data_IF_387714762198
#
_entry.id   IF_387714762198
#
_cell.length_a   1.000
_cell.length_b   1.000
_cell.length_c   1.000
_cell.angle_alpha   90.00
_cell.angle_beta   90.00
_cell.angle_gamma   90.00
#
_symmetry.space_group_name_H-M   'P 1'
#
loop_
_entity.id
_entity.type
_entity.pdbx_description
1 polymer ?
#
# COMPACT_ATOMS: atom_id res chain seq x y z
N UNK A 1 -22.97 0.59 23.25
CA UNK A 1 -22.13 0.31 24.38
C UNK A 1 -22.87 -0.30 25.70
N UNK A 2 -22.67 -0.58 26.60
CA UNK A 2 -22.78 -1.09 28.22
C UNK A 2 -23.55 0.67 28.68
N UNK A 3 -22.83 1.69 28.27
CA UNK A 3 -23.27 2.78 29.01
C UNK A 3 -24.50 2.97 28.52
N UNK A 4 -24.94 2.31 27.13
CA UNK A 4 -26.58 2.79 27.00
C UNK A 4 -27.65 1.15 26.81
N UNK A 5 -27.38 0.89 28.20
CA UNK A 5 -28.22 -0.31 28.66
C UNK A 5 -29.18 0.33 28.94
N UNK A 6 -30.96 -0.75 28.64
CA UNK A 6 -31.97 0.18 28.94
C UNK A 6 -32.33 1.21 28.37
N UNK A 7 -31.76 2.16 27.09
CA UNK A 7 -32.19 3.03 26.76
C UNK A 7 -32.89 2.37 25.26
N UNK A 8 -34.00 2.86 24.46
CA UNK A 8 -34.36 2.56 23.30
C UNK A 8 -33.60 3.39 22.35
N UNK A 9 -33.13 2.46 21.47
CA UNK A 9 -32.16 3.06 19.92
C UNK A 9 -33.35 2.78 19.18
N UNK A 10 -32.93 3.65 18.03
CA UNK A 10 -33.38 3.48 16.48
C UNK A 10 -32.10 3.26 15.49
N UNK A 11 -31.88 2.20 15.27
CA UNK A 11 -30.92 1.75 14.04
C UNK A 11 -31.87 1.52 12.51
N UNK A 12 -30.42 1.99 11.75
CA UNK A 12 -30.50 1.30 10.14
C UNK A 12 -29.38 0.78 9.83
N UNK A 13 -29.68 0.10 9.29
CA UNK A 13 -28.43 -0.65 8.35
C UNK A 13 -29.19 -2.11 7.72
N UNK A 14 -27.88 -2.66 7.38
CA UNK A 14 -27.59 -4.17 6.21
C UNK A 14 -27.94 -5.61 6.81
N UNK A 15 -28.71 -6.44 6.50
CA UNK A 15 -28.67 -7.72 7.26
C UNK A 15 -27.71 -8.56 7.17
N UNK A 16 -26.81 -8.61 7.92
CA UNK A 16 -25.64 -9.59 7.45
C UNK A 16 -25.42 -10.82 7.33
N UNK A 17 -26.32 -11.13 8.43
CA UNK A 17 -26.56 -12.41 8.85
C UNK A 17 -27.94 -12.76 9.59
N UNK A 18 -28.47 -13.90 9.43
CA UNK A 18 -29.53 -14.35 10.42
C UNK A 18 -29.38 -15.79 10.85
N UNK A 19 -29.79 -16.29 11.89
CA UNK A 19 -29.81 -17.28 12.59
C UNK A 19 -31.56 -17.01 13.43
N UNK A 20 -31.75 -18.36 13.07
CA UNK A 20 -33.37 -19.00 13.84
C UNK A 20 -33.25 -19.83 14.72
N UNK A 21 -33.11 -20.30 16.44
CA UNK A 21 -33.58 -21.13 16.68
C UNK A 21 -34.83 -21.24 17.75
N UNK A 22 -35.93 -21.86 17.25
CA UNK A 22 -36.87 -21.90 18.28
C UNK A 22 -37.70 -20.77 17.92
N UNK A 23 -38.14 -19.89 18.86
CA UNK A 23 -38.61 -18.81 18.96
C UNK A 23 -37.81 -17.60 19.12
N UNK A 24 -36.56 -17.87 18.84
CA UNK A 24 -35.81 -16.44 18.77
C UNK A 24 -35.69 -16.91 17.51
N UNK A 25 -35.13 -14.98 16.99
CA UNK A 25 -34.51 -14.58 15.40
C UNK A 25 -33.47 -13.69 16.21
N UNK A 26 -32.18 -13.97 15.85
CA UNK A 26 -30.92 -13.18 15.84
C UNK A 26 -30.69 -12.87 14.25
N UNK A 27 -30.44 -11.16 14.22
CA UNK A 27 -30.09 -10.45 13.14
C UNK A 27 -28.80 -10.07 13.37
N UNK A 28 -27.48 -10.01 12.55
CA UNK A 28 -26.31 -9.03 12.61
C UNK A 28 -26.34 -8.16 11.70
N UNK A 29 -27.13 -6.88 12.39
CA UNK A 29 -27.42 -5.55 11.61
C UNK A 29 -25.46 -4.89 11.19
N UNK A 30 -25.36 -4.64 9.97
CA UNK A 30 -24.48 -3.99 9.69
C UNK A 30 -24.34 -2.79 9.50
N UNK A 31 -23.72 -1.82 9.71
CA UNK A 31 -23.80 -0.56 9.48
C UNK A 31 -22.49 0.00 8.84
N UNK A 32 -22.13 1.69 9.17
CA UNK A 32 -20.69 2.39 9.09
C UNK A 32 -19.58 1.77 10.03
N UNK A 33 -20.48 1.38 11.37
CA UNK A 33 -19.27 1.63 12.10
C UNK A 33 -19.11 -0.16 13.18
N UNK A 34 -19.98 -0.80 11.86
CA UNK A 34 -19.31 -2.40 12.51
C UNK A 34 -20.99 -3.10 12.18
N UNK A 35 -20.90 -4.16 13.30
CA UNK A 35 -22.03 -5.12 13.36
C UNK A 35 -22.69 -4.88 14.78
N UNK A 36 -24.21 -4.71 15.14
CA UNK A 36 -24.90 -4.94 16.21
C UNK A 36 -25.94 -5.80 15.86
N UNK A 37 -26.22 -6.67 17.00
CA UNK A 37 -27.20 -7.78 16.95
C UNK A 37 -28.44 -7.67 17.29
N UNK A 38 -29.24 -7.54 16.84
CA UNK A 38 -30.39 -8.04 17.15
C UNK A 38 -30.90 -8.89 17.47
N UNK A 39 -32.60 -8.89 18.53
CA UNK A 39 -32.79 -9.94 18.85
C UNK A 39 -34.47 -9.81 18.63
N UNK A 40 -34.92 -11.22 18.33
CA UNK A 40 -36.46 -11.20 18.09
C UNK A 40 -37.08 -12.11 18.73
N UNK A 41 -37.64 -11.82 20.01
CA UNK A 41 -37.75 -12.72 20.63
C UNK A 41 -39.59 -13.08 20.48
N UNK A 42 -40.12 -14.07 20.54
CA UNK A 42 -41.40 -14.10 20.14
C UNK A 42 -42.43 -14.37 21.20
N UNK A 43 -41.48 -14.19 22.31
CA UNK A 43 -42.88 -14.05 23.40
C UNK A 43 -42.70 -12.70 24.28
N UNK A 44 -41.46 -11.95 23.49
CA UNK A 44 -41.60 -10.49 24.14
C UNK A 44 -42.09 -9.75 23.10
N UNK A 45 -41.86 -9.80 21.63
CA UNK A 45 -42.66 -9.54 20.61
C UNK A 45 -43.82 -9.26 20.16
N UNK A 46 -44.45 -8.53 19.02
CA UNK A 46 -45.49 -8.93 18.93
C UNK A 46 -45.13 -9.91 17.55
N UNK A 47 -46.74 -10.57 17.44
CA UNK A 47 -46.27 -11.73 16.34
C UNK A 47 -45.89 -11.57 15.10
N UNK A 48 -46.48 -9.80 14.06
CA UNK A 48 -46.17 -9.03 13.34
C UNK A 48 -44.65 -8.84 13.14
N UNK A 49 -44.36 -8.32 14.25
CA UNK A 49 -42.32 -7.76 14.28
C UNK A 49 -42.03 -9.19 13.93
N UNK A 50 -41.64 -10.74 14.75
CA UNK A 50 -41.42 -12.45 14.45
C UNK A 50 -41.59 -12.35 13.47
N UNK A 51 -42.74 -12.14 12.66
CA UNK A 51 -43.14 -12.63 11.07
C UNK A 51 -42.82 -11.47 9.98
N UNK A 52 -42.40 -10.39 10.15
CA UNK A 52 -41.56 -9.91 9.54
C UNK A 52 -39.97 -10.11 9.09
N UNK A 53 -39.44 -10.62 10.68
CA UNK A 53 -37.99 -11.29 10.81
C UNK A 53 -37.82 -12.15 10.10
N UNK A 54 -38.78 -12.92 10.13
CA UNK A 54 -38.61 -14.73 9.65
C UNK A 54 -38.58 -14.43 7.93
N UNK A 55 -39.13 -13.14 7.57
CA UNK A 55 -38.75 -12.54 5.44
C UNK A 55 -37.83 -11.77 5.81
N UNK A 56 -36.80 -11.69 6.42
CA UNK A 56 -35.69 -11.01 6.28
C UNK A 56 -34.58 -11.87 5.27
N UNK A 57 -33.72 -11.19 4.40
CA UNK A 57 -32.94 -11.62 3.50
C UNK A 57 -31.01 -11.33 3.84
N UNK A 58 -30.55 -12.07 3.54
CA UNK A 58 -29.18 -11.19 3.64
C UNK A 58 -29.09 -9.97 2.83
N UNK A 59 -28.44 -8.82 3.44
CA UNK A 59 -28.58 -7.55 3.05
C UNK A 59 -29.68 -6.97 2.24
N UNK A 60 -30.84 -6.71 3.01
CA UNK A 60 -32.01 -6.23 3.08
C UNK A 60 -31.97 -5.19 3.87
N UNK A 61 -32.43 -3.59 3.42
CA UNK A 61 -31.95 -2.80 4.27
C UNK A 61 -33.52 -2.66 5.20
N UNK A 62 -33.15 -2.31 6.94
CA UNK A 62 -34.09 -2.73 7.68
C UNK A 62 -33.62 -1.29 8.71
N UNK A 63 -34.83 -0.59 9.03
CA UNK A 63 -34.65 0.01 10.47
C UNK A 63 -35.43 -0.62 11.37
N UNK A 64 -34.57 -0.35 12.53
CA UNK A 64 -35.20 -0.88 13.71
C UNK A 64 -35.02 -0.03 14.74
N UNK A 65 -36.38 -0.74 15.74
CA UNK A 65 -36.34 0.26 16.97
C UNK A 65 -36.42 -0.62 18.17
N UNK A 66 -35.70 -0.61 19.51
CA UNK A 66 -35.50 -1.56 20.25
C UNK A 66 -34.90 -0.87 22.15
N UNK A 67 -34.91 -2.11 22.67
CA UNK A 67 -34.10 -1.64 24.05
C UNK A 67 -32.70 -2.44 23.88
N UNK A 68 -31.82 -1.46 24.11
CA UNK A 68 -30.46 -1.81 24.41
C UNK A 68 -30.38 -3.15 25.94
N UNK A 69 -30.20 -4.57 25.43
CA UNK A 69 -29.87 -5.19 26.58
C UNK A 69 -28.45 -5.41 26.37
N UNK A 70 -28.08 -6.37 28.05
CA UNK A 70 -26.81 -7.00 27.76
C UNK A 70 -26.98 -8.26 27.47
N UNK A 71 -26.30 -8.59 26.73
CA UNK A 71 -26.50 -9.75 25.66
C UNK A 71 -25.45 -11.55 26.93
N UNK A 72 -26.53 -12.48 26.69
CA UNK A 72 -26.23 -13.77 27.52
C UNK A 72 -25.10 -14.04 27.12
N UNK A 73 -24.45 -13.86 25.94
CA UNK A 73 -22.71 -14.47 25.18
C UNK A 73 -22.57 -13.72 24.69
N UNK A 74 -21.46 -13.44 25.40
CA UNK A 74 -20.19 -12.15 25.18
C UNK A 74 -19.87 -12.39 23.79
N UNK A 75 -19.56 -11.50 22.57
CA UNK A 75 -18.99 -11.55 21.73
C UNK A 75 -17.78 -11.02 21.38
N UNK A 76 -16.50 -11.05 21.68
CA UNK A 76 -15.52 -10.26 21.94
C UNK A 76 -14.57 -10.06 20.33
N UNK A 77 -15.34 -10.11 19.64
CA UNK A 77 -14.48 -9.69 18.03
C UNK A 77 -15.66 -8.63 17.50
N UNK A 78 -16.68 -8.46 18.01
CA UNK A 78 -17.31 -7.17 17.75
C UNK A 78 -17.48 -5.91 18.86
N UNK A 79 -17.53 -4.78 18.36
CA UNK A 79 -17.86 -3.90 19.18
C UNK A 79 -18.47 -3.84 19.75
N UNK A 80 -19.78 -4.17 19.85
CA UNK A 80 -20.69 -4.20 20.29
C UNK A 80 -21.46 -5.82 20.90
N UNK A 81 -20.06 -6.18 21.44
CA UNK A 81 -20.64 -7.72 21.43
C UNK A 81 -21.08 -8.62 23.00
N UNK A 82 -21.23 -7.07 23.66
CA UNK A 82 -21.42 -7.00 25.02
C UNK A 82 -22.97 -6.71 25.30
N UNK A 83 -23.80 -6.43 23.91
CA UNK A 83 -25.36 -5.61 24.25
C UNK A 83 -26.17 -6.24 23.28
N UNK A 84 -26.70 -6.56 23.09
CA UNK A 84 -27.86 -6.73 21.72
C UNK A 84 -29.33 -5.77 22.05
N UNK A 85 -30.00 -6.22 20.88
CA UNK A 85 -30.75 -4.91 20.69
C UNK A 85 -32.60 -5.89 20.90
N UNK A 86 -33.12 -5.57 21.84
CA UNK A 86 -34.54 -5.98 21.62
C UNK A 86 -35.09 -5.31 20.98
N UNK A 87 -36.00 -6.20 19.33
CA UNK A 87 -36.42 -4.92 19.01
C UNK A 87 -37.74 -5.30 19.38
N UNK A 88 -38.58 -3.90 19.52
CA UNK A 88 -39.95 -3.56 19.48
C UNK A 88 -40.57 -3.31 17.76
N UNK A 89 -39.97 -2.63 17.54
CA UNK A 89 -40.59 -2.19 15.43
C UNK A 89 -39.40 -2.51 14.85
N UNK A 90 -39.89 -2.76 13.80
CA UNK A 90 -39.08 -3.09 12.14
C UNK A 90 -39.70 -2.77 11.40
N UNK A 91 -38.95 -2.07 10.28
CA UNK A 91 -39.57 -1.79 8.90
C UNK A 91 -38.41 -2.12 7.59
N UNK A 92 -39.31 -2.99 6.78
CA UNK A 92 -37.96 -3.41 5.70
C UNK A 92 -38.12 -1.74 4.71
N UNK A 93 -36.92 -1.36 4.40
CA UNK A 93 -36.70 -0.09 4.29
C UNK A 93 -36.47 -0.90 2.37
N UNK A 94 -35.82 -1.58 2.34
CA UNK A 94 -35.40 -1.99 1.19
C UNK A 94 -35.36 -3.73 1.11
N UNK A 95 -35.39 -4.36 -0.07
CA UNK A 95 -35.26 -5.58 -0.11
C UNK A 95 -34.22 -5.63 -1.02
N UNK A 96 -33.12 -6.57 -0.87
CA UNK A 96 -32.37 -7.30 -1.68
C UNK A 96 -32.54 -8.72 -2.64
N UNK A 97 -31.82 -8.14 -4.20
CA UNK A 97 -31.22 -9.92 -3.96
C UNK A 97 -29.86 -10.50 -3.22
N UNK A 98 -29.96 -11.98 -3.28
CA UNK A 98 -28.83 -12.39 -2.81
C UNK A 98 -27.63 -11.93 -3.58
N UNK A 99 -26.66 -11.61 -3.04
CA UNK A 99 -25.39 -11.01 -3.35
C UNK A 99 -24.58 -11.87 -4.19
N UNK A 100 -24.15 -11.52 -5.19
CA UNK A 100 -23.03 -12.70 -5.88
C UNK A 100 -21.95 -13.16 -5.33
N UNK A 101 -21.48 -12.81 -4.07
CA UNK A 101 -19.98 -13.19 -3.27
C UNK A 101 -20.64 -13.10 -1.59
N UNK A 102 -20.30 -13.54 -0.94
CA UNK A 102 -20.59 -13.10 0.68
C UNK A 102 -19.49 -12.03 0.59
N UNK A 103 -19.91 -11.43 1.96
CA UNK A 103 -19.72 -9.77 1.93
C UNK A 103 -19.18 -10.21 3.45
N UNK A 104 -18.22 -11.01 3.66
CA UNK A 104 -17.42 -10.71 5.16
C UNK A 104 -15.76 -10.98 4.50
N UNK A 105 -15.07 -10.67 5.57
CA UNK A 105 -13.41 -10.20 5.34
C UNK A 105 -12.75 -11.06 4.74
N UNK A 106 -12.94 -12.26 4.61
CA UNK A 106 -12.51 -13.78 3.66
C UNK A 106 -13.67 -13.66 2.56
N UNK A 107 -13.73 -13.15 1.49
CA UNK A 107 -14.92 -13.42 0.73
C UNK A 107 -14.47 -14.60 -0.68
N UNK A 108 -15.70 -15.27 -0.57
CA UNK A 108 -15.57 -16.37 -1.75
C UNK A 108 -15.76 -15.68 -3.10
N UNK A 109 -15.60 -14.19 -3.30
CA UNK A 109 -15.74 -13.96 -4.79
C UNK A 109 -14.59 -13.46 -4.83
N UNK A 110 -14.10 -14.05 -6.12
CA UNK A 110 -12.61 -13.63 -6.59
C UNK A 110 -12.61 -11.96 -7.27
N UNK A 111 -11.65 -12.06 -7.62
CA UNK A 111 -11.24 -10.27 -8.08
C UNK A 111 -11.85 -9.78 -8.96
N UNK A 112 -12.07 -10.75 -10.20
CA UNK A 112 -13.03 -9.49 -11.09
C UNK A 112 -14.33 -9.85 -10.65
N UNK A 113 -15.12 -10.72 -10.17
CA UNK A 113 -16.62 -10.64 -9.80
C UNK A 113 -16.60 -9.51 -8.43
N UNK A 114 -15.59 -9.35 -7.29
CA UNK A 114 -15.46 -8.01 -6.64
C UNK A 114 -15.29 -6.66 -7.27
N UNK A 115 -14.44 -6.67 -8.22
CA UNK A 115 -14.44 -5.54 -9.20
C UNK A 115 -15.89 -4.65 -9.95
N UNK A 116 -16.75 -6.17 -10.30
CA UNK A 116 -17.47 -6.03 -11.09
C UNK A 116 -18.79 -5.73 -10.24
N UNK A 117 -18.69 -5.64 -8.98
CA UNK A 117 -19.71 -5.70 -7.80
C UNK A 117 -19.30 -4.98 -6.89
N UNK A 118 -18.39 -3.80 -7.14
CA UNK A 118 -17.37 -2.71 -6.11
C UNK A 118 -17.91 -2.17 -4.93
N UNK A 119 -19.62 -1.57 -5.22
CA UNK A 119 -20.30 -1.27 -4.55
C UNK A 119 -20.73 -2.25 -3.28
N UNK A 120 -20.38 -3.44 -3.35
CA UNK A 120 -20.85 -4.58 -2.00
C UNK A 120 -19.38 -4.81 -1.86
N UNK A 121 -18.23 -4.76 -1.86
CA UNK A 121 -17.11 -5.31 -1.78
C UNK A 121 -16.89 -4.18 -1.16
N UNK A 122 -17.19 -2.69 -1.15
CA UNK A 122 -17.14 -2.39 -0.30
C UNK A 122 -17.41 -1.89 1.33
N UNK A 123 -18.45 -2.98 1.24
CA UNK A 123 -18.73 -3.14 2.64
C UNK A 123 -18.43 -4.18 3.36
N UNK A 124 -17.18 -5.03 2.75
CA UNK A 124 -16.27 -5.29 3.52
C UNK A 124 -15.60 -4.72 4.28
N UNK A 125 -14.77 -5.06 5.58
CA UNK A 125 -13.90 -4.15 6.27
C UNK A 125 -12.81 -4.02 5.61
N UNK A 126 -11.72 -5.11 4.96
CA UNK A 126 -10.96 -4.51 4.87
C UNK A 126 -10.73 -3.24 3.62
N UNK A 127 -11.85 -3.27 2.97
CA UNK A 127 -12.08 -2.17 2.40
C UNK A 127 -12.19 -0.86 2.34
N UNK A 128 -13.66 -1.14 3.54
CA UNK A 128 -13.86 0.14 4.22
C UNK A 128 -13.04 0.80 4.82
N UNK A 129 -12.18 -0.33 5.50
CA UNK A 129 -10.89 0.80 6.39
C UNK A 129 -10.06 1.50 5.61
N UNK A 130 -9.61 0.75 4.23
CA UNK A 130 -8.73 1.19 3.48
C UNK A 130 -9.44 2.94 2.82
N UNK A 131 -10.55 3.19 2.80
CA UNK A 131 -10.92 3.84 2.58
C UNK A 131 -10.89 4.94 3.29
N UNK A 132 -10.93 4.70 4.96
CA UNK A 132 -11.18 5.41 6.32
C UNK A 132 -9.83 6.11 6.57
N UNK A 133 -8.94 4.80 6.40
CA UNK A 133 -7.29 5.40 6.35
C UNK A 133 -6.89 6.60 5.33
N UNK A 134 -7.58 6.48 3.89
CA UNK A 134 -7.06 6.62 3.32
C UNK A 134 -7.58 8.85 3.55
N UNK A 135 -9.31 8.85 3.99
CA UNK A 135 -9.39 9.66 4.22
C UNK A 135 -8.31 10.65 5.57
N UNK A 136 -8.45 9.63 6.44
CA UNK A 136 -7.79 10.29 7.90
C UNK A 136 -6.32 10.39 7.18
N UNK A 137 -5.53 10.02 6.44
CA UNK A 137 -4.20 10.27 6.15
C UNK A 137 -3.75 11.55 5.06
N UNK A 138 -5.23 11.61 4.21
CA UNK A 138 -4.93 12.94 3.58
C UNK A 138 -5.46 14.12 4.36
N UNK A 139 -6.32 13.93 5.53
CA UNK A 139 -6.61 15.17 6.47
C UNK A 139 -5.35 15.52 7.37
N UNK A 140 -5.11 14.41 7.53
CA UNK A 140 -3.69 14.76 8.61
C UNK A 140 -2.36 15.27 7.82
N UNK A 141 -2.36 14.67 6.61
CA UNK A 141 -1.29 15.85 5.34
C UNK A 141 -1.41 17.35 5.44
N UNK A 142 -3.07 17.87 5.11
CA UNK A 142 -3.81 18.92 4.75
C UNK A 142 -3.34 19.39 6.55
N UNK A 143 -3.60 19.00 7.40
CA UNK A 143 -3.57 19.88 8.60
C UNK A 143 -1.84 20.18 8.96
N UNK A 144 -0.85 19.32 8.39
CA UNK A 144 0.79 19.31 9.09
C UNK A 144 0.89 20.51 8.01
N UNK A 145 0.07 20.61 7.00
CA UNK A 145 0.83 21.42 5.58
C UNK A 145 0.61 22.89 6.24
N UNK A 146 -0.93 22.97 6.20
CA UNK A 146 -1.52 24.32 6.76
C UNK A 146 -0.89 24.63 7.92
N UNK A 147 -0.57 23.68 9.51
CA UNK A 147 0.14 24.30 10.03
C UNK A 147 1.34 24.81 9.91
N UNK A 148 1.94 24.24 8.74
CA UNK A 148 2.86 24.94 8.27
C UNK A 148 3.22 25.79 7.31
N UNK A 149 2.10 26.63 7.04
CA UNK A 149 1.68 28.02 6.54
C UNK A 149 1.62 27.57 4.82
N UNK A 150 1.17 26.48 4.54
CA UNK A 150 0.89 26.18 3.18
C UNK A 150 -0.35 26.30 2.73
N UNK A 151 -0.83 26.86 1.82
CA UNK A 151 -1.78 26.84 1.12
C UNK A 151 -2.49 26.10 0.24
N UNK A 152 -3.49 25.52 0.30
CA UNK A 152 -4.09 24.81 -0.69
C UNK A 152 -4.96 25.28 -1.32
N UNK A 153 -4.18 25.45 -2.99
CA UNK A 153 -5.11 26.12 -3.71
C UNK A 153 -5.28 24.97 -5.12
N UNK A 154 -6.85 24.73 -5.10
CA UNK A 154 -7.34 24.16 -6.37
C UNK A 154 -6.92 24.46 -7.82
N UNK A 155 -6.54 23.79 -8.35
CA UNK A 155 -6.33 24.42 -9.82
C UNK A 155 -7.31 23.25 -11.20
N UNK A 156 -7.35 23.98 -12.17
CA UNK A 156 -7.85 23.45 -13.42
C UNK A 156 -7.59 22.54 -13.60
N UNK A 157 -8.91 20.96 -14.02
CA UNK A 157 -8.13 20.26 -14.47
C UNK A 157 -8.51 20.04 -16.40
N UNK A 158 -9.28 20.56 -16.93
CA UNK A 158 -9.17 20.84 -18.59
C UNK A 158 -7.91 21.92 -18.45
N UNK A 159 -7.15 21.94 -19.11
CA UNK A 159 -6.14 22.98 -19.27
C UNK A 159 -5.61 22.18 -20.85
N UNK A 160 -4.09 23.63 -21.29
CA UNK A 160 -3.41 23.52 -22.41
C UNK A 160 -2.43 22.22 -22.27
N UNK A 161 -2.22 21.30 -22.98
CA UNK A 161 -1.33 20.06 -23.11
C UNK A 161 -0.02 20.91 -22.77
N UNK A 162 0.70 20.00 -21.92
CA UNK A 162 2.05 20.85 -21.34
C UNK A 162 2.85 19.52 -21.41
N UNK A 163 4.09 19.48 -22.00
CA UNK A 163 5.34 18.54 -22.26
C UNK A 163 5.95 18.07 -20.85
N UNK A 164 5.69 17.27 -19.95
CA UNK A 164 6.01 16.37 -19.13
C UNK A 164 6.38 15.73 -19.03
N UNK A 165 6.74 14.83 -19.64
CA UNK A 165 7.45 13.35 -20.14
C UNK A 165 6.90 12.57 -20.52
N UNK A 166 5.07 12.63 -20.09
CA UNK A 166 4.28 11.36 -20.55
C UNK A 166 3.52 11.81 -21.34
N UNK A 167 2.38 11.24 -22.20
CA UNK A 167 1.51 11.36 -22.81
C UNK A 167 0.38 12.26 -22.16
N UNK A 168 0.08 12.91 -22.60
CA UNK A 168 -1.72 13.79 -22.45
C UNK A 168 -2.87 12.83 -22.65
N UNK A 169 -3.56 12.40 -21.79
CA UNK A 169 -5.05 12.19 -22.02
C UNK A 169 -5.77 13.94 -22.98
N UNK A 170 -6.08 13.34 -23.77
CA UNK A 170 -7.05 14.93 -24.30
C UNK A 170 -8.85 14.64 -24.32
N UNK A 171 -9.21 15.48 -24.41
CA UNK A 171 -10.20 16.09 -24.07
C UNK A 171 -11.04 16.51 -25.55
N UNK A 172 -11.78 16.58 -26.29
CA UNK A 172 -12.20 17.05 -27.26
C UNK A 172 -12.82 18.72 -27.11
N UNK A 173 -13.04 19.51 -27.22
CA UNK A 173 -13.70 20.56 -27.59
C UNK A 173 -15.24 20.85 -28.35
N UNK A 174 -16.16 20.94 -27.50
CA UNK A 174 -17.44 20.59 -28.13
C UNK A 174 -17.38 22.23 -28.80
N UNK A 175 -17.07 23.38 -28.28
CA UNK A 175 -17.61 24.43 -28.72
C UNK A 175 -16.38 24.86 -29.71
N UNK A 176 -15.13 24.61 -29.81
CA UNK A 176 -14.14 25.08 -30.71
C UNK A 176 -13.76 23.58 -31.91
N UNK A 177 -14.42 23.33 -32.84
CA UNK A 177 -13.98 22.33 -33.21
C UNK A 177 -12.45 21.93 -33.78
N UNK A 178 -11.61 20.50 -33.68
CA UNK A 178 -10.44 21.02 -34.06
C UNK A 178 -9.34 21.17 -32.75
N UNK A 179 -9.97 21.83 -31.81
CA UNK A 179 -9.39 22.08 -30.84
C UNK A 179 -9.64 20.87 -29.22
N UNK A 180 -8.81 21.12 -28.80
CA UNK A 180 -8.66 20.12 -27.23
C UNK A 180 -7.86 20.57 -26.04
N UNK A 181 -8.61 19.74 -24.59
CA UNK A 181 -7.93 20.40 -23.44
C UNK A 181 -7.25 19.10 -23.41
N UNK A 182 -6.18 18.83 -22.70
CA UNK A 182 -5.69 18.30 -22.20
C UNK A 182 -6.07 17.76 -20.78
N UNK A 183 -5.91 16.90 -20.02
CA UNK A 183 -5.97 16.45 -18.30
C UNK A 183 -4.17 16.50 -17.95
N UNK A 184 -4.51 16.96 -16.69
CA UNK A 184 -2.88 17.53 -16.21
C UNK A 184 -1.91 16.23 -15.80
N UNK A 185 -1.10 16.22 -16.08
CA UNK A 185 -0.13 15.36 -15.64
C UNK A 185 0.33 15.79 -14.13
N UNK A 186 0.68 17.20 -13.91
CA UNK A 186 0.22 17.40 -12.72
C UNK A 186 0.18 18.42 -13.11
N UNK A 187 -0.35 19.69 -11.37
CA UNK A 187 -0.20 20.95 -11.61
C UNK A 187 0.77 22.46 -12.06
N UNK A 188 2.17 21.15 -12.77
CA UNK A 188 3.26 22.28 -12.86
C UNK A 188 2.87 23.73 -13.08
N UNK A 189 2.76 23.94 -14.45
CA UNK A 189 2.72 25.73 -14.58
C UNK A 189 1.57 26.21 -13.75
N UNK A 190 0.59 25.94 -12.95
CA UNK A 190 -0.10 26.53 -12.13
C UNK A 190 0.84 26.82 -10.22
N UNK A 191 0.88 25.81 -10.05
CA UNK A 191 1.95 25.98 -8.84
C UNK A 191 3.09 26.99 -8.97
N UNK A 192 3.44 26.89 -10.31
CA UNK A 192 4.77 27.92 -11.04
C UNK A 192 4.01 29.36 -11.24
N UNK A 193 2.79 29.48 -11.28
CA UNK A 193 2.06 30.56 -11.47
C UNK A 193 1.88 31.29 -9.93
N UNK A 194 1.63 30.27 -9.52
CA UNK A 194 1.47 30.55 -7.79
C UNK A 194 2.88 31.36 -6.97
N UNK A 195 3.56 30.70 -6.98
CA UNK A 195 4.99 31.05 -6.50
C UNK A 195 5.01 32.46 -7.68
N UNK A 196 5.29 33.23 -8.84
CA UNK A 196 5.11 33.74 -8.99
C UNK A 196 4.44 35.22 -8.74
N UNK A 197 3.05 34.81 -8.74
CA UNK A 197 1.80 35.14 -7.79
C UNK A 197 2.00 35.62 -6.69
N UNK A 198 2.88 35.27 -5.74
CA UNK A 198 3.60 35.48 -4.40
C UNK A 198 2.74 34.60 -3.73
N UNK A 199 2.48 33.58 -3.52
CA UNK A 199 2.14 32.65 -3.16
C UNK A 199 3.33 31.39 -2.90
N UNK A 200 4.04 31.44 -1.62
CA UNK A 200 5.21 31.31 -1.38
C UNK A 200 5.39 29.80 -0.69
N UNK A 201 4.09 29.37 -0.45
CA UNK A 201 4.24 27.65 0.13
C UNK A 201 2.67 26.91 -0.70
N UNK A 202 2.28 26.25 -1.49
CA UNK A 202 1.50 26.09 -1.76
C UNK A 202 1.50 24.55 -1.86
N UNK A 203 0.44 24.09 -1.36
CA UNK A 203 -0.25 22.48 -1.72
C UNK A 203 -1.56 21.99 -2.49
N UNK A 204 -1.75 20.88 -2.75
CA UNK A 204 -2.66 20.18 -3.21
C UNK A 204 -2.72 18.74 -3.25
N UNK A 205 -3.80 18.37 -2.63
CA UNK A 205 -3.92 16.88 -2.73
C UNK A 205 -4.68 16.74 -4.30
N UNK A 206 -3.78 16.39 -5.19
CA UNK A 206 -4.61 16.44 -6.90
C UNK A 206 -4.77 15.25 -7.39
N UNK A 207 -6.02 15.12 -8.38
CA UNK A 207 -5.54 13.84 -9.74
C UNK A 207 -4.76 14.29 -10.66
N UNK A 208 -3.92 13.31 -10.96
CA UNK A 208 -2.97 13.34 -12.07
C UNK A 208 -3.20 12.49 -13.06
N UNK A 209 -2.79 12.29 -14.51
CA UNK A 209 -3.26 11.81 -15.41
C UNK A 209 -2.04 11.57 -16.75
N UNK A 210 -1.57 10.03 -16.19
CA UNK A 210 -0.78 9.90 -17.54
C UNK A 210 -1.05 9.15 -18.42
N UNK A 211 -0.59 8.85 -19.59
CA UNK A 211 -1.02 7.97 -20.76
C UNK A 211 0.21 7.46 -20.96
N UNK A 212 0.18 6.27 -20.12
CA UNK A 212 1.78 5.26 -19.81
C UNK A 212 1.09 3.99 -19.92
N UNK A 213 2.35 2.76 -20.38
CA UNK A 213 2.04 1.34 -19.98
C UNK A 213 2.14 1.15 -18.33
N UNK A 214 0.71 0.65 -18.07
CA UNK A 214 0.15 0.04 -17.03
C UNK A 214 1.74 -0.85 -16.32
N UNK A 215 1.95 -0.53 -14.84
CA UNK A 215 3.02 -1.76 -14.44
C UNK A 215 2.21 -1.97 -12.73
N UNK A 216 3.15 -2.66 -11.77
CA UNK A 216 2.58 -3.09 -10.91
C UNK A 216 1.99 -1.61 -9.83
N UNK A 217 3.39 -0.58 -9.87
CA UNK A 217 2.99 0.47 -9.28
C UNK A 217 2.77 1.41 -10.02
N UNK A 218 2.23 1.73 -11.32
CA UNK A 218 1.80 2.99 -11.79
C UNK A 218 0.22 2.55 -12.70
N UNK A 219 -0.33 3.73 -12.48
CA UNK A 219 -1.68 3.56 -12.79
C UNK A 219 -2.09 4.63 -13.98
N UNK A 220 -2.68 4.76 -15.08
CA UNK A 220 -3.38 6.33 -15.57
C UNK A 220 -3.47 7.19 -14.79
N UNK A 221 -4.76 7.13 -13.77
CA UNK A 221 -4.43 8.02 -12.78
C UNK A 221 -4.33 7.81 -11.45
N UNK A 222 -4.20 8.88 -11.04
CA UNK A 222 -3.75 8.67 -9.60
C UNK A 222 -3.35 9.99 -8.72
N UNK A 223 -3.27 10.37 -7.36
CA UNK A 223 -3.57 11.03 -6.58
C UNK A 223 -1.75 11.72 -6.16
N UNK A 224 -1.20 12.57 -6.33
CA UNK A 224 -0.52 13.33 -5.53
C UNK A 224 -0.77 14.41 -4.48
N UNK A 225 0.48 14.39 -3.34
CA UNK A 225 0.59 15.22 -2.62
C UNK A 225 1.56 16.28 -3.37
N UNK A 226 0.67 17.18 -3.99
CA UNK A 226 1.51 18.38 -4.77
C UNK A 226 1.69 19.37 -3.72
N UNK A 227 2.93 19.84 -3.76
CA UNK A 227 3.64 20.76 -2.87
C UNK A 227 5.04 21.82 -3.97
N UNK A 228 4.84 23.57 -3.87
CA UNK A 228 5.56 24.20 -3.99
C UNK A 228 6.13 25.57 -2.94
N UNK A 229 7.27 25.71 -2.91
CA UNK A 229 8.15 26.26 -2.15
C UNK A 229 8.89 27.43 -2.60
N UNK A 230 8.85 28.73 -2.55
CA UNK A 230 9.81 29.94 -2.88
C UNK A 230 10.61 30.02 -1.53
N UNK A 231 12.01 30.63 -2.11
CA UNK A 231 12.92 31.01 -1.28
C UNK A 231 13.38 29.84 -0.19
N UNK A 232 13.85 28.79 -0.85
CA UNK A 232 14.14 27.43 0.17
C UNK A 232 15.58 26.73 -0.77
N UNK A 233 16.31 26.02 -0.14
CA UNK A 233 17.16 25.24 -0.31
C UNK A 233 17.11 23.76 -0.03
N UNK A 234 17.90 23.20 -0.89
CA UNK A 234 17.62 21.57 -0.46
C UNK A 234 16.85 21.03 1.42
N UNK A 235 18.29 21.75 1.90
CA UNK A 235 17.42 21.41 3.42
C UNK A 235 16.11 21.86 4.02
N UNK A 236 15.97 22.91 3.84
CA UNK A 236 14.41 23.23 3.65
C UNK A 236 13.18 22.26 3.14
N UNK A 237 13.88 21.69 1.92
CA UNK A 237 12.49 20.83 1.38
C UNK A 237 12.34 19.77 2.30
N UNK A 238 13.71 18.89 2.52
CA UNK A 238 13.95 17.76 3.31
C UNK A 238 13.35 18.10 4.60
N UNK A 239 13.35 18.78 5.26
CA UNK A 239 12.95 19.31 7.00
C UNK A 239 11.87 19.34 6.83
N UNK A 240 11.06 20.06 6.07
CA UNK A 240 9.51 20.15 5.50
C UNK A 240 8.61 18.57 5.38
N UNK A 241 9.16 17.73 4.60
CA UNK A 241 9.27 16.42 3.94
C UNK A 241 8.91 15.27 4.80
N UNK A 242 10.63 15.51 5.66
CA UNK A 242 11.23 14.16 6.94
C UNK A 242 9.97 14.96 8.05
N UNK A 243 9.43 16.18 8.43
CA UNK A 243 8.40 16.07 9.26
C UNK A 243 7.02 16.06 9.07
N UNK A 244 6.68 16.01 7.91
CA UNK A 244 5.53 15.21 7.48
C UNK A 244 5.22 13.45 6.77
N UNK A 245 6.23 13.21 7.08
CA UNK A 245 6.62 11.71 6.98
C UNK A 245 6.83 11.21 8.49
N UNK A 246 7.45 11.85 9.52
CA UNK A 246 7.18 11.51 10.40
C UNK A 246 6.21 11.39 11.21
N UNK A 247 5.63 12.50 11.44
CA UNK A 247 4.21 12.63 11.67
C UNK A 247 3.72 11.86 11.78
N UNK A 248 2.99 11.38 10.29
CA UNK A 248 2.66 10.37 9.50
C UNK A 248 2.62 8.69 9.81
N UNK A 249 3.83 8.46 10.19
CA UNK A 249 4.34 7.38 10.77
C UNK A 249 4.13 7.27 12.70
N UNK A 250 3.98 7.92 13.17
CA UNK A 250 3.75 8.25 14.39
C UNK A 250 2.16 7.79 14.58
N UNK A 251 1.80 8.48 13.89
CA UNK A 251 0.45 8.66 14.18
C UNK A 251 -0.10 7.17 13.61
N UNK A 252 -0.05 6.85 12.48
CA UNK A 252 -0.30 5.82 11.83
C UNK A 252 0.32 4.30 12.36
N UNK A 253 1.11 4.35 12.32
CA UNK A 253 2.40 3.39 12.51
C UNK A 253 2.68 3.03 14.27
N UNK A 254 2.54 4.73 14.89
CA UNK A 254 3.28 3.93 16.24
C UNK A 254 4.89 4.14 16.37
N UNK A 255 5.45 4.67 14.72
CA UNK A 255 6.53 5.20 15.22
C UNK A 255 7.08 6.43 15.38
N UNK A 256 7.90 6.68 16.89
CA UNK A 256 7.83 7.55 16.77
C UNK A 256 9.46 8.22 16.87
N UNK A 257 10.62 7.24 16.95
CA UNK A 257 11.70 7.69 16.14
C UNK A 257 11.95 7.36 14.93
N UNK A 258 11.26 7.66 14.17
CA UNK A 258 11.93 7.69 12.66
C UNK A 258 12.67 8.54 12.36
N UNK A 259 13.77 7.86 11.17
CA UNK A 259 14.74 8.43 10.75
C UNK A 259 15.17 8.43 9.48
N UNK A 260 15.69 9.39 9.13
CA UNK A 260 16.07 9.23 7.57
C UNK A 260 17.47 9.30 6.76
N UNK A 261 18.22 8.39 6.29
CA UNK A 261 19.13 8.99 6.08
C UNK A 261 19.18 9.39 4.68
N UNK A 262 20.80 10.08 4.80
CA UNK A 262 21.41 10.96 3.39
C UNK A 262 21.87 10.03 3.00
N UNK A 263 21.89 9.97 1.23
CA UNK A 263 22.69 9.42 0.53
C UNK A 263 22.66 10.22 -0.61
N UNK A 264 24.32 10.02 -1.27
CA UNK A 264 24.32 10.61 -2.36
C UNK A 264 23.72 9.75 -3.83
N UNK A 265 23.62 10.47 -4.83
CA UNK A 265 23.28 9.28 -5.83
C UNK A 265 23.89 8.24 -6.38
N UNK A 266 25.55 8.87 -6.31
CA UNK A 266 26.89 7.85 -6.81
C UNK A 266 26.96 6.58 -5.52
N UNK A 267 26.52 7.22 -4.47
CA UNK A 267 26.92 6.18 -3.32
C UNK A 267 25.68 5.21 -3.36
N UNK A 268 24.92 5.06 -3.92
CA UNK A 268 23.59 4.55 -3.61
C UNK A 268 23.71 3.65 -5.05
N UNK A 269 23.78 3.80 -6.36
CA UNK A 269 23.99 3.18 -7.63
C UNK A 269 25.51 2.32 -7.43
N UNK A 270 26.28 3.33 -6.66
CA UNK A 270 27.51 2.43 -6.58
C UNK A 270 27.69 0.99 -5.61
N UNK A 271 26.70 1.11 -4.29
CA UNK A 271 26.39 0.50 -3.27
C UNK A 271 25.19 -0.65 -3.67
N UNK A 272 24.59 -0.62 -4.25
CA UNK A 272 23.11 -0.92 -4.35
C UNK A 272 22.39 -1.22 -6.05
N UNK A 273 22.87 -0.26 -7.28
CA UNK A 273 22.90 -0.69 -8.43
C UNK A 273 21.70 0.20 -8.63
N UNK A 274 20.93 0.88 -7.86
CA UNK A 274 19.35 1.35 -8.07
C UNK A 274 19.14 3.03 -6.85
N UNK A 275 18.84 3.98 -7.65
CA UNK A 275 18.44 5.10 -6.76
C UNK A 275 17.65 4.76 -5.88
N UNK A 276 16.91 3.74 -5.73
CA UNK A 276 15.79 3.58 -4.62
C UNK A 276 16.39 2.23 -4.05
N UNK A 277 17.14 2.03 -3.26
CA UNK A 277 18.19 1.11 -2.31
C UNK A 277 16.93 0.56 -1.18
N UNK A 278 16.47 -0.52 -0.92
CA UNK A 278 16.02 -1.00 -0.09
C UNK A 278 17.09 -1.38 1.21
N UNK A 279 16.96 -0.56 1.95
CA UNK A 279 18.46 -0.68 3.12
C UNK A 279 17.90 -1.70 4.30
N UNK A 280 16.61 -2.07 4.38
CA UNK A 280 16.29 -3.21 5.13
C UNK A 280 16.73 -4.78 5.43
N UNK A 281 18.10 -4.76 3.95
CA UNK A 281 18.82 -5.75 4.66
C UNK A 281 20.50 -5.38 3.62
N UNK A 282 21.39 -6.10 4.41
CA UNK A 282 23.04 -5.57 3.81
C UNK A 282 23.44 -6.14 2.71
N UNK A 283 23.07 -6.20 1.69
CA UNK A 283 23.02 -6.91 0.38
C UNK A 283 23.92 -5.95 -0.67
N UNK A 284 25.36 -5.67 -0.20
CA UNK A 284 26.04 -4.66 -0.74
C UNK A 284 26.73 -4.94 -2.08
N UNK A 285 26.69 -4.01 -3.14
CA UNK A 285 27.60 -4.22 -4.19
C UNK A 285 28.73 -3.94 -3.91
N UNK A 286 30.26 -4.59 -3.98
CA UNK A 286 31.12 -4.20 -4.12
C UNK A 286 32.27 -4.31 -5.45
N UNK A 287 33.15 -3.57 -5.20
CA UNK A 287 33.75 -3.16 -6.76
C UNK A 287 35.06 -4.01 -6.52
N UNK A 288 35.34 -5.10 -6.98
CA UNK A 288 36.85 -5.79 -7.18
C UNK A 288 37.12 -5.43 -8.05
N UNK A 289 37.23 -3.99 -9.06
CA UNK A 289 37.79 -4.77 -10.26
C UNK A 289 39.45 -4.37 -10.18
N UNK A 290 40.42 -3.98 -9.47
CA UNK A 290 41.61 -3.82 -9.03
C UNK A 290 41.93 -5.20 -8.75
N UNK A 291 41.25 -5.89 -8.04
CA UNK A 291 41.71 -7.18 -7.28
C UNK A 291 41.52 -8.67 -8.48
N UNK A 292 41.04 -8.38 -9.38
CA UNK A 292 40.86 -9.49 -10.54
C UNK A 292 41.50 -9.07 -12.21
N UNK A 293 42.00 -7.76 -12.35
CA UNK A 293 42.81 -7.38 -13.24
C UNK A 293 43.73 -8.05 -13.75
N UNK A 294 44.40 -8.32 -15.17
CA UNK A 294 45.99 -9.06 -14.40
C UNK A 294 46.11 -10.11 -14.76
N UNK A 295 44.92 -11.25 -14.40
CA UNK A 295 45.13 -12.72 -14.51
C UNK A 295 44.95 -13.45 -15.46
N UNK A 296 44.78 -12.68 -16.48
CA UNK A 296 44.64 -13.69 -17.66
C UNK A 296 43.29 -14.22 -17.74
N UNK A 297 42.45 -14.28 -17.34
CA UNK A 297 41.17 -14.36 -17.19
C UNK A 297 40.30 -13.39 -18.01
N UNK A 298 39.87 -13.76 -19.15
CA UNK A 298 38.87 -12.88 -20.19
C UNK A 298 38.12 -11.86 -20.13
N UNK A 299 37.35 -12.74 -18.92
CA UNK A 299 35.64 -12.54 -18.54
C UNK A 299 36.32 -11.28 -17.45
N UNK A 300 37.40 -11.23 -16.61
CA UNK A 300 37.72 -9.95 -15.70
C UNK A 300 38.17 -8.94 -16.73
N UNK A 301 39.26 -9.22 -17.41
CA UNK A 301 40.12 -8.24 -18.36
C UNK A 301 39.39 -7.50 -19.34
N UNK A 302 38.75 -8.40 -19.85
CA UNK A 302 37.74 -7.08 -21.04
C UNK A 302 37.18 -6.10 -20.54
N UNK A 303 36.76 -6.47 -19.06
CA UNK A 303 35.82 -5.55 -18.38
C UNK A 303 35.94 -4.17 -17.69
N UNK A 304 35.50 -3.10 -17.89
CA UNK A 304 35.92 -2.14 -16.94
C UNK A 304 35.66 -1.95 -15.80
N UNK A 305 34.48 -2.94 -15.74
CA UNK A 305 33.73 -2.74 -13.77
C UNK A 305 33.78 -4.21 -13.61
N UNK A 306 34.18 -4.86 -12.59
CA UNK A 306 33.89 -6.20 -11.93
C UNK A 306 33.36 -5.68 -10.30
N UNK A 307 32.25 -6.06 -10.48
CA UNK A 307 31.51 -6.44 -8.93
C UNK A 307 31.11 -7.26 -8.45
N UNK A 308 30.71 -7.52 -7.22
CA UNK A 308 30.49 -8.43 -6.28
C UNK A 308 29.92 -8.51 -5.08
N UNK A 309 29.03 -9.39 -5.39
CA UNK A 309 27.51 -9.70 -3.73
C UNK A 309 28.46 -10.39 -2.67
N UNK A 310 28.62 -10.51 -1.34
CA UNK A 310 28.48 -10.89 -0.48
C UNK A 310 27.35 -11.91 0.38
N UNK A 311 27.34 -12.94 0.01
CA UNK A 311 26.59 -13.49 0.68
C UNK A 311 26.54 -14.37 2.01
N UNK A 312 26.53 -13.97 3.13
CA UNK A 312 26.65 -14.03 4.61
C UNK A 312 25.81 -15.70 4.71
N UNK A 313 27.25 -16.65 4.84
CA UNK A 313 26.29 -18.17 5.59
C UNK A 313 25.81 -18.94 4.71
N UNK A 314 26.35 -18.84 3.62
CA UNK A 314 26.24 -19.33 1.83
C UNK A 314 27.14 -20.54 1.23
N UNK A 315 28.36 -20.45 2.01
CA UNK A 315 29.47 -21.34 1.42
C UNK A 315 29.00 -22.97 1.29
N UNK A 316 27.79 -24.03 2.11
CA UNK A 316 27.53 -24.68 1.35
C UNK A 316 25.91 -25.04 0.66
N UNK A 317 26.26 -23.96 -0.15
CA UNK A 317 24.86 -23.99 -1.46
C UNK A 317 25.74 -25.03 -2.17
N UNK A 318 24.20 -25.94 -2.36
CA UNK A 318 24.87 -27.14 -3.23
C UNK A 318 25.15 -26.46 -4.79
N UNK A 319 25.94 -27.38 -5.62
CA UNK A 319 25.59 -27.09 -7.10
C UNK A 319 24.35 -27.18 -7.99
N UNK A 320 23.16 -27.78 -7.63
CA UNK A 320 21.97 -27.87 -7.86
C UNK A 320 21.23 -26.01 -7.68
N UNK A 321 21.66 -25.32 -6.53
CA UNK A 321 21.51 -23.91 -6.21
C UNK A 321 21.96 -22.90 -6.91
N UNK A 322 23.00 -23.38 -6.76
CA UNK A 322 24.04 -22.17 -7.94
C UNK A 322 23.45 -22.18 -9.22
N UNK A 323 23.02 -23.63 -9.63
CA UNK A 323 22.73 -23.92 -10.97
C UNK A 323 21.30 -22.81 -11.24
N UNK A 324 20.47 -23.28 -10.27
CA UNK A 324 19.77 -22.82 -10.85
C UNK A 324 19.05 -20.89 -10.10
N UNK A 325 20.74 -20.36 -9.14
CA UNK A 325 20.97 -19.06 -9.44
C UNK A 325 21.24 -18.60 -10.50
N UNK A 326 22.09 -19.14 -11.16
CA UNK A 326 22.76 -18.99 -12.77
C UNK A 326 21.60 -19.09 -13.74
N UNK A 327 20.65 -19.78 -13.66
CA UNK A 327 19.52 -19.95 -14.81
C UNK A 327 18.75 -18.67 -14.51
N UNK A 328 18.48 -18.54 -13.28
CA UNK A 328 18.00 -17.13 -13.06
C UNK A 328 18.49 -16.20 -13.11
N UNK A 329 19.60 -16.28 -13.38
CA UNK A 329 20.51 -14.45 -13.68
C UNK A 329 20.77 -14.39 -14.80
N UNK A 330 20.25 -15.12 -15.48
CA UNK A 330 20.48 -15.74 -17.47
C UNK A 330 18.85 -15.20 -17.99
N UNK A 331 18.15 -15.01 -17.02
CA UNK A 331 16.60 -14.54 -17.69
C UNK A 331 16.70 -13.51 -18.51
N UNK A 332 15.66 -13.19 -19.48
CA UNK A 332 16.08 -11.81 -20.26
C UNK A 332 15.61 -10.47 -19.47
N UNK A 333 14.74 -10.78 -18.45
CA UNK A 333 14.92 -9.53 -17.64
C UNK A 333 15.47 -8.79 -16.99
N UNK A 334 16.84 -10.02 -16.42
CA UNK A 334 17.93 -9.93 -15.91
C UNK A 334 18.90 -9.56 -16.93
N UNK A 335 19.21 -10.40 -17.90
CA UNK A 335 19.90 -10.15 -19.18
C UNK A 335 21.57 -10.74 -18.38
N UNK A 336 22.40 -11.44 -17.53
CA UNK A 336 23.55 -11.73 -17.62
C UNK A 336 23.62 -12.88 -18.09
N UNK A 337 25.25 -12.97 -18.39
CA UNK A 337 25.66 -13.96 -19.29
C UNK A 337 26.13 -15.38 -18.85
N UNK A 338 26.33 -15.13 -17.23
CA UNK A 338 26.26 -16.18 -16.32
C UNK A 338 26.80 -15.55 -14.62
N UNK A 339 26.95 -16.60 -14.00
CA UNK A 339 27.06 -16.00 -12.78
C UNK A 339 28.64 -16.78 -12.46
N UNK A 340 29.59 -15.90 -11.89
CA UNK A 340 30.72 -16.47 -11.26
C UNK A 340 30.83 -16.54 -9.74
N UNK A 341 31.08 -17.42 -9.03
CA UNK A 341 31.02 -17.66 -7.67
C UNK A 341 32.62 -17.76 -6.81
N UNK A 342 32.48 -17.49 -5.74
CA UNK A 342 33.81 -17.92 -4.66
C UNK A 342 33.21 -18.54 -3.50
N UNK A 343 33.38 -19.66 -2.87
CA UNK A 343 33.27 -20.09 -1.56
C UNK A 343 34.18 -19.96 -0.89
N UNK A 344 33.94 -19.18 0.79
CA UNK A 344 34.83 -18.98 1.67
C UNK A 344 34.50 -20.26 3.06
N UNK A 345 35.14 -21.09 2.42
CA UNK A 345 34.34 -22.31 3.71
C UNK A 345 34.79 -22.43 5.00
N UNK A 346 34.09 -23.10 5.84
CA UNK A 346 34.11 -23.15 7.22
C UNK A 346 35.81 -23.43 7.21
N UNK A 347 36.82 -23.93 6.58
CA UNK A 347 38.17 -24.34 6.95
C UNK A 347 39.03 -23.58 6.82
N UNK A 348 38.15 -22.25 6.24
CA UNK A 348 38.94 -21.10 6.07
C UNK A 348 39.55 -21.46 4.60
N UNK A 349 39.12 -22.41 3.63
CA UNK A 349 39.98 -22.63 2.50
C UNK A 349 38.93 -21.99 1.52
N UNK A 350 39.63 -21.24 0.05
CA UNK A 350 38.49 -21.06 -0.88
C UNK A 350 38.43 -22.03 -2.25
N UNK A 351 37.30 -21.70 -2.90
CA UNK A 351 36.89 -22.73 -3.93
C UNK A 351 36.09 -21.72 -4.53
N UNK A 352 36.14 -21.93 -6.13
CA UNK A 352 35.86 -20.69 -6.88
C UNK A 352 35.17 -21.51 -8.08
N UNK A 353 34.41 -20.75 -8.99
CA UNK A 353 33.60 -21.21 -10.50
C UNK A 353 35.55 -20.88 -11.36
N UNK A 354 36.26 -20.18 -11.15
CA UNK A 354 37.54 -19.78 -11.71
C UNK A 354 39.02 -20.18 -11.33
N UNK A 355 38.80 -20.87 -10.18
CA UNK A 355 39.99 -21.93 -9.44
C UNK A 355 41.42 -22.08 -10.72
N UNK A 356 41.20 -22.01 -12.23
CA UNK A 356 42.06 -22.67 -13.10
C UNK A 356 43.16 -21.18 -13.28
N UNK A 357 42.31 -19.90 -13.24
CA UNK A 357 43.34 -18.62 -13.09
C UNK A 357 43.50 -18.05 -11.87
N UNK A 358 42.96 -18.53 -10.38
CA UNK A 358 42.86 -17.76 -9.57
C UNK A 358 43.70 -18.66 -8.45
N UNK A 359 45.26 -18.07 -7.79
CA UNK A 359 45.40 -19.02 -7.04
C UNK A 359 44.70 -18.92 -5.31
N UNK A 360 44.77 -19.36 -4.42
CA UNK A 360 43.99 -19.25 -2.77
C UNK A 360 44.36 -17.92 -2.70
N UNK A 361 45.54 -17.06 -3.12
CA UNK A 361 45.93 -15.97 -2.35
C UNK A 361 45.69 -14.75 -2.66
N UNK A 362 45.23 -14.92 -4.06
CA UNK A 362 44.45 -14.40 -4.70
C UNK A 362 42.86 -13.85 -4.93
N UNK A 363 42.55 -15.65 -4.38
CA UNK A 363 41.01 -15.40 -3.74
C UNK A 363 40.77 -14.64 -2.37
N UNK A 364 41.80 -15.35 -1.31
CA UNK A 364 42.00 -14.44 -0.15
C UNK A 364 41.98 -12.89 -0.54
N UNK A 365 42.74 -12.11 -1.13
CA UNK A 365 42.48 -10.87 -1.68
C UNK A 365 41.04 -10.25 -1.75
N UNK A 366 40.07 -10.89 -2.64
CA UNK A 366 39.32 -10.41 -2.83
C UNK A 366 38.51 -10.80 -1.67
N UNK A 367 38.22 -11.58 -0.40
CA UNK A 367 37.80 -12.19 0.74
C UNK A 367 37.96 -11.03 1.42
N UNK A 368 39.43 -10.90 1.78
CA UNK A 368 39.73 -9.80 2.53
C UNK A 368 38.85 -8.02 2.19
N UNK A 369 38.63 -8.09 0.61
CA UNK A 369 38.37 -6.50 0.18
C UNK A 369 37.18 -6.44 0.52
N UNK A 370 36.06 -7.24 0.42
CA UNK A 370 34.62 -7.80 0.68
C UNK A 370 34.22 -8.05 2.36
N UNK A 371 35.23 -7.82 3.17
CA UNK A 371 35.17 -8.42 4.60
C UNK A 371 34.74 -10.22 4.51
N UNK A 372 34.68 -10.78 3.93
CA UNK A 372 34.13 -12.16 3.64
C UNK A 372 34.62 -12.97 4.79
N UNK A 373 33.44 -13.73 5.21
CA UNK A 373 33.93 -14.41 6.46
C UNK A 373 33.90 -15.85 6.52
N UNK A 374 35.02 -17.09 6.24
CA UNK A 374 34.18 -18.47 6.92
C UNK A 374 33.05 -18.81 7.15
N UNK A 375 32.40 -19.22 6.13
CA UNK A 375 31.17 -19.49 5.86
C UNK A 375 30.44 -18.77 4.87
N UNK A 376 30.94 -17.89 4.06
CA UNK A 376 29.92 -16.93 3.40
C UNK A 376 30.46 -17.58 1.81
#
# INVERSE_FOLDING_TARGET
>A
TKSNLDQTVKLSGWVNKIREKGFIIWVDLRDRYGITQLVFDKERSNDEIFTTASQLGREFVIEVEGSVIERKSINENIDTGEIEILVTSINILNKSLTPPFTIENESDGGEELRMKYRYLDIRREPIKENLIFRHSLSLEVRNYLSENNFIDVETPCLIKSTPEGARDFIVPSRLNPDHYYALPQSPQIFKQLLMIGGIDKYYQIVKCFRDEDLRADRQPEFTQIDCEMSFVNQEDVFQQFEGLMKRIFSKFLGSDNTTFDRMTYESAIEKYGTDKPDLRYELLINNISDEVKGKNFQIFDNNEITVCLRVEGKSDLTRKEIDEITDWVKRPQIGASGLLWIKHKNDSSFKSSFDKFFSESDLKVISEKISSKPGD
#
